data_IF_263961340555
#
_entry.id   IF_263961340555
#
_cell.length_a   1.000
_cell.length_b   1.000
_cell.length_c   1.000
_cell.angle_alpha   90.00
_cell.angle_beta   90.00
_cell.angle_gamma   90.00
#
_symmetry.space_group_name_H-M   'P 1'
#
loop_
_entity.id
_entity.type
_entity.pdbx_description
1 polymer ?
#
# COMPACT_ATOMS: atom_id res chain seq x y z
N UNK A 1 -11.83 -23.50 6.68
CA UNK A 1 -10.03 -23.34 6.43
C UNK A 1 -10.05 -22.09 6.70
N UNK A 2 -9.21 -21.80 7.59
CA UNK A 2 -8.93 -19.76 7.39
C UNK A 2 -7.29 -20.30 7.01
N UNK A 3 -7.80 -18.70 6.57
CA UNK A 3 -6.30 -18.20 6.05
C UNK A 3 -5.77 -16.74 6.88
N UNK A 4 -4.34 -17.13 7.20
CA UNK A 4 -3.55 -16.80 8.21
C UNK A 4 -2.85 -15.51 7.15
N UNK A 5 -2.78 -14.40 7.23
CA UNK A 5 -1.87 -13.15 6.94
C UNK A 5 -1.29 -12.70 8.15
N UNK A 6 0.28 -12.54 7.53
CA UNK A 6 1.37 -12.34 8.22
C UNK A 6 1.88 -11.04 7.48
N UNK A 7 2.15 -9.95 8.68
CA UNK A 7 2.99 -9.07 8.30
C UNK A 7 4.39 -8.58 8.82
N UNK A 8 5.33 -9.22 8.00
CA UNK A 8 6.94 -8.77 8.90
C UNK A 8 6.90 -7.69 8.49
N UNK A 9 8.16 -7.06 9.80
CA UNK A 9 8.26 -5.56 9.88
C UNK A 9 9.93 -5.48 9.11
N UNK A 10 10.65 -6.35 8.72
CA UNK A 10 12.13 -6.37 8.67
C UNK A 10 11.74 -7.78 7.85
N UNK A 11 13.20 -8.05 6.93
CA UNK A 11 13.99 -8.95 5.86
C UNK A 11 14.07 -10.10 6.47
N UNK A 12 14.69 -9.88 7.69
CA UNK A 12 14.79 -11.23 8.45
C UNK A 12 13.79 -11.81 8.33
N UNK A 13 13.00 -11.24 9.59
CA UNK A 13 11.34 -11.89 9.62
C UNK A 13 10.73 -12.27 8.67
N UNK A 14 10.87 -11.63 7.34
CA UNK A 14 10.12 -12.30 6.65
C UNK A 14 11.17 -13.55 5.96
N UNK A 15 12.61 -13.52 6.03
CA UNK A 15 13.01 -14.69 5.39
C UNK A 15 13.13 -15.94 6.17
N UNK A 16 13.13 -15.84 7.66
CA UNK A 16 12.84 -16.71 8.32
C UNK A 16 11.20 -17.53 8.36
N UNK A 17 10.26 -16.51 7.82
CA UNK A 17 8.91 -16.95 8.26
C UNK A 17 8.96 -18.31 6.75
N UNK A 18 9.57 -17.48 5.74
CA UNK A 18 9.30 -18.49 4.30
C UNK A 18 10.32 -19.69 4.54
N UNK A 19 11.26 -19.36 5.45
CA UNK A 19 12.09 -21.04 6.08
C UNK A 19 10.68 -21.95 6.17
N UNK A 20 10.31 -21.27 7.77
CA UNK A 20 9.47 -22.03 8.57
C UNK A 20 8.47 -22.88 7.29
N UNK A 21 7.52 -21.83 6.73
CA UNK A 21 6.77 -22.54 5.74
C UNK A 21 6.48 -23.41 4.71
N UNK A 22 7.96 -22.98 3.87
CA UNK A 22 8.62 -24.17 3.00
C UNK A 22 8.84 -25.55 3.80
N UNK A 23 9.07 -25.57 5.11
CA UNK A 23 9.80 -26.72 5.96
C UNK A 23 8.11 -27.54 6.11
N UNK A 24 7.38 -26.33 6.62
CA UNK A 24 6.38 -27.22 7.02
C UNK A 24 5.22 -27.97 5.47
N UNK A 25 5.80 -27.51 4.53
CA UNK A 25 5.04 -27.35 3.36
C UNK A 25 3.29 -26.53 3.11
N UNK A 26 3.95 -25.70 3.82
CA UNK A 26 2.22 -24.95 3.16
C UNK A 26 2.69 -23.81 2.29
N UNK A 27 1.58 -24.08 1.72
CA UNK A 27 1.33 -23.27 0.45
C UNK A 27 1.75 -21.58 1.27
N UNK A 28 2.03 -20.78 -0.02
CA UNK A 28 1.83 -19.27 0.98
C UNK A 28 1.99 -18.72 -0.91
N UNK A 29 0.86 -17.45 -0.95
CA UNK A 29 1.18 -16.09 -1.58
C UNK A 29 1.62 -15.04 -1.17
N UNK A 30 2.71 -14.78 -1.97
CA UNK A 30 3.66 -13.40 -1.71
C UNK A 30 2.94 -12.32 -2.72
N UNK A 31 1.89 -11.66 -1.91
CA UNK A 31 1.16 -10.12 -2.72
C UNK A 31 2.01 -9.30 -2.27
N UNK A 32 3.18 -9.12 -3.77
CA UNK A 32 3.65 -7.27 -3.95
C UNK A 32 2.78 -6.78 -4.08
N UNK A 33 2.27 -5.74 -3.37
CA UNK A 33 1.54 -4.22 -4.04
C UNK A 33 2.42 -3.90 -4.78
N UNK A 34 2.34 -3.83 -6.11
CA UNK A 34 3.23 -3.18 -7.11
C UNK A 34 2.10 -1.92 -7.39
N UNK A 35 2.36 -1.13 -6.39
CA UNK A 35 1.51 0.38 -7.03
C UNK A 35 1.87 0.74 -8.54
N UNK A 36 0.62 1.36 -9.05
CA UNK A 36 1.38 2.14 -10.70
C UNK A 36 1.73 2.73 -10.35
N UNK A 37 2.73 3.40 -11.38
CA UNK A 37 3.86 4.33 -10.93
C UNK A 37 3.35 5.98 -10.54
N UNK A 38 1.91 6.36 -11.75
CA UNK A 38 1.00 7.12 -11.67
C UNK A 38 0.68 7.54 -9.79
N UNK A 39 -0.15 6.20 -9.42
CA UNK A 39 -0.66 6.08 -7.39
C UNK A 39 0.90 7.07 -7.29
N UNK A 40 1.79 6.02 -7.45
CA UNK A 40 2.84 6.32 -6.13
C UNK A 40 3.11 7.84 -6.65
N UNK A 41 3.20 8.62 -7.90
CA UNK A 41 3.58 9.74 -8.39
C UNK A 41 2.68 10.63 -7.55
N UNK A 42 1.31 10.35 -7.83
CA UNK A 42 0.08 11.21 -7.56
C UNK A 42 0.63 11.43 -5.66
N UNK A 43 0.72 10.37 -4.90
CA UNK A 43 1.14 10.17 -3.01
C UNK A 43 1.85 11.38 -3.07
N UNK A 44 3.52 11.34 -3.99
CA UNK A 44 4.02 11.86 -3.42
C UNK A 44 4.04 13.83 -3.49
N UNK A 45 3.68 13.89 -5.26
CA UNK A 45 2.65 15.30 -5.28
C UNK A 45 1.92 15.46 -4.36
N UNK A 46 1.03 15.09 -4.03
CA UNK A 46 0.46 15.46 -2.70
C UNK A 46 0.67 15.82 -1.31
N UNK A 47 2.16 15.20 -0.60
CA UNK A 47 2.61 15.34 0.33
C UNK A 47 3.81 16.89 -0.16
N UNK A 48 3.97 17.00 -0.99
CA UNK A 48 4.47 18.11 -1.59
C UNK A 48 3.61 19.03 -1.34
N UNK A 49 2.16 19.39 -2.23
CA UNK A 49 1.39 20.35 -2.28
C UNK A 49 0.93 20.38 -0.62
N UNK A 50 0.55 19.31 0.38
CA UNK A 50 0.18 19.92 1.81
C UNK A 50 1.80 20.66 2.81
N UNK A 51 3.21 20.66 2.31
CA UNK A 51 4.40 21.43 2.75
C UNK A 51 3.86 23.00 2.38
N UNK A 52 3.58 22.89 0.92
CA UNK A 52 3.71 24.04 0.13
C UNK A 52 2.45 24.56 0.66
N UNK A 53 1.53 24.08 1.26
CA UNK A 53 0.14 24.94 1.42
C UNK A 53 -1.18 24.70 0.47
N UNK A 54 -0.72 24.04 -0.41
CA UNK A 54 -1.60 24.48 -1.71
C UNK A 54 -2.99 23.38 -1.53
N UNK A 55 -3.30 23.64 -0.37
CA UNK A 55 -4.37 22.44 0.04
C UNK A 55 -6.05 23.24 -0.66
N UNK A 56 -6.67 21.91 -0.68
CA UNK A 56 -8.30 22.26 -1.22
C UNK A 56 -8.88 21.47 -0.26
N UNK A 57 -10.40 22.71 0.52
CA UNK A 57 -11.03 21.93 1.05
C UNK A 57 -11.95 21.15 0.62
N UNK A 58 -12.42 19.83 0.62
CA UNK A 58 -13.12 18.40 0.50
C UNK A 58 -14.82 19.31 0.60
N UNK A 59 -15.37 19.76 -0.02
CA UNK A 59 -16.99 20.22 0.06
C UNK A 59 -17.84 19.52 -0.83
N UNK A 60 -17.28 17.87 -1.43
CA UNK A 60 -18.16 16.74 -1.66
C UNK A 60 -17.48 16.22 -3.41
N UNK A 61 -18.03 15.29 -3.68
CA UNK A 61 -17.81 14.60 -5.03
C UNK A 61 -18.07 15.18 -5.91
N UNK A 62 -18.77 16.04 -6.35
CA UNK A 62 -19.45 17.30 -7.56
C UNK A 62 -18.08 18.33 -7.78
N UNK A 63 -17.38 18.46 -6.44
CA UNK A 63 -16.36 19.51 -6.40
C UNK A 63 -14.92 19.11 -6.42
N UNK A 64 -15.09 17.89 -6.25
CA UNK A 64 -13.92 16.63 -6.44
C UNK A 64 -13.35 16.05 -8.54
N UNK A 65 -15.00 16.25 -8.63
CA UNK A 65 -15.03 15.64 -9.97
C UNK A 65 -14.64 17.37 -11.09
N UNK A 66 -15.32 18.40 -10.37
CA UNK A 66 -15.25 19.77 -10.83
C UNK A 66 -16.32 19.92 -11.66
N UNK A 67 -17.71 18.95 -11.26
CA UNK A 67 -18.85 18.83 -12.56
C UNK A 67 -19.97 20.16 -11.53
N UNK A 68 -20.46 21.18 -12.07
CA UNK A 68 -21.30 22.27 -11.74
C UNK A 68 -22.80 21.41 -11.10
#
# INVERSE_FOLDING_TARGET
MDALIVYPENKEQLTALKAVMKAMKIAFEQKSEIYPEAVLQGVKQSLEQVQQGELKPYKGVKDMLGLK
#
